data_IF_868444035108
#
_entry.id   IF_868444035108
#
_cell.length_a   1.000
_cell.length_b   1.000
_cell.length_c   1.000
_cell.angle_alpha   90.00
_cell.angle_beta   90.00
_cell.angle_gamma   90.00
#
_symmetry.space_group_name_H-M   'P 1'
#
loop_
_entity.id
_entity.type
_entity.pdbx_description
1 polymer ?
#
# COMPACT_ATOMS: atom_id res chain seq x y z
N UNK A 1 29.16 -98.50 -26.72
CA UNK A 1 29.37 -96.77 -26.93
C UNK A 1 27.86 -96.66 -26.15
N UNK A 2 28.14 -96.13 -24.97
CA UNK A 2 27.41 -95.38 -24.20
C UNK A 2 27.11 -93.85 -24.47
N UNK A 3 26.33 -93.09 -25.17
CA UNK A 3 25.67 -91.60 -25.04
C UNK A 3 25.47 -91.05 -23.22
N UNK A 4 26.01 -90.33 -22.93
CA UNK A 4 25.87 -89.34 -22.04
C UNK A 4 25.06 -88.06 -22.14
N UNK A 5 24.13 -88.04 -21.93
CA UNK A 5 22.64 -86.56 -22.37
C UNK A 5 23.68 -85.77 -21.19
N UNK A 6 23.96 -84.80 -21.33
CA UNK A 6 23.74 -83.82 -20.28
C UNK A 6 22.66 -82.66 -20.05
N UNK A 7 22.05 -82.79 -19.42
CA UNK A 7 21.40 -81.53 -19.21
C UNK A 7 21.68 -80.33 -18.41
N UNK A 8 21.85 -79.50 -19.13
CA UNK A 8 21.77 -78.28 -18.50
C UNK A 8 20.77 -77.48 -18.13
N UNK A 9 20.63 -77.53 -16.48
CA UNK A 9 19.75 -76.72 -15.32
C UNK A 9 20.12 -75.05 -16.01
N UNK A 10 18.90 -74.24 -16.40
CA UNK A 10 18.69 -72.94 -16.34
C UNK A 10 18.37 -72.39 -14.98
N UNK A 11 19.19 -71.47 -14.40
CA UNK A 11 18.68 -71.08 -12.88
C UNK A 11 17.77 -69.80 -13.50
N UNK A 12 16.45 -69.62 -13.45
CA UNK A 12 15.28 -67.93 -13.77
C UNK A 12 16.15 -67.03 -12.06
N UNK A 13 16.71 -66.05 -12.70
CA UNK A 13 17.00 -65.48 -11.56
C UNK A 13 15.49 -63.92 -11.35
N UNK A 14 14.68 -64.38 -10.45
CA UNK A 14 13.59 -63.46 -10.36
C UNK A 14 14.10 -62.21 -9.77
N UNK A 15 14.02 -60.91 -10.57
CA UNK A 15 13.88 -59.53 -10.54
C UNK A 15 12.27 -59.24 -9.30
N UNK A 16 12.77 -59.50 -7.82
CA UNK A 16 11.91 -58.49 -7.10
C UNK A 16 12.01 -56.95 -7.91
N UNK A 17 10.80 -56.46 -8.38
CA UNK A 17 10.57 -55.05 -8.24
C UNK A 17 10.17 -54.25 -6.96
N UNK A 18 10.94 -53.49 -6.68
CA UNK A 18 10.55 -52.39 -5.52
C UNK A 18 9.28 -52.07 -6.24
N UNK A 19 7.86 -51.78 -5.60
CA UNK A 19 7.20 -50.62 -5.95
C UNK A 19 7.39 -49.69 -5.29
N UNK A 20 7.63 -48.79 -5.46
CA UNK A 20 7.48 -47.36 -5.02
C UNK A 20 5.92 -46.66 -4.69
N UNK A 21 5.35 -46.41 -4.10
CA UNK A 21 4.50 -45.80 -3.46
C UNK A 21 4.54 -44.47 -4.41
N UNK A 22 3.33 -43.75 -4.72
CA UNK A 22 3.38 -42.34 -5.04
C UNK A 22 3.69 -41.53 -4.24
N UNK A 23 4.30 -40.93 -3.53
CA UNK A 23 3.95 -39.97 -2.85
C UNK A 23 3.00 -38.84 -2.90
N UNK A 24 1.78 -39.21 -2.59
CA UNK A 24 0.71 -38.12 -2.31
C UNK A 24 1.03 -36.84 -2.25
N UNK A 25 1.15 -35.81 -2.95
CA UNK A 25 1.35 -34.87 -3.21
C UNK A 25 0.01 -33.89 -2.54
N UNK A 26 0.10 -33.26 -0.85
CA UNK A 26 -1.18 -32.79 -0.77
C UNK A 26 -0.71 -31.28 -1.52
N UNK A 27 -2.09 -31.78 -2.28
CA UNK A 27 -2.59 -29.88 -3.03
C UNK A 27 -3.25 -29.64 -1.94
N UNK A 28 -1.98 -28.10 -2.01
CA UNK A 28 -2.59 -26.86 -0.99
C UNK A 28 -4.10 -26.55 -1.57
N UNK A 29 -5.28 -26.50 -1.17
CA UNK A 29 -6.35 -25.83 -1.75
C UNK A 29 -6.23 -24.54 -1.10
N UNK A 30 -6.20 -23.52 -2.22
CA UNK A 30 -6.41 -22.32 -1.77
C UNK A 30 -7.73 -21.37 -1.84
N UNK A 31 -8.37 -20.72 -1.44
CA UNK A 31 -9.78 -20.22 -1.80
C UNK A 31 -8.80 -18.04 -2.01
N UNK A 32 -9.99 -17.71 -2.75
CA UNK A 32 -9.47 -16.49 -2.72
C UNK A 32 -11.06 -15.84 -2.69
N UNK A 33 -10.80 -14.59 -2.09
CA UNK A 33 -11.69 -13.65 -1.59
C UNK A 33 -11.87 -12.23 -1.89
N UNK A 34 -12.90 -11.49 -1.55
CA UNK A 34 -12.68 -10.11 -2.26
C UNK A 34 -13.12 -9.22 -1.02
N UNK A 35 -12.64 -8.06 -0.54
CA UNK A 35 -13.29 -7.33 0.74
C UNK A 35 -13.58 -6.20 -0.09
N UNK A 36 -14.36 -5.45 0.21
CA UNK A 36 -14.87 -4.05 0.28
C UNK A 36 -14.27 -2.54 0.77
N UNK A 37 -13.87 -2.33 0.90
CA UNK A 37 -13.34 -1.10 1.64
C UNK A 37 -14.29 0.06 1.02
N UNK A 38 -14.70 1.06 2.06
CA UNK A 38 -15.48 1.96 1.37
C UNK A 38 -14.30 3.40 1.34
N UNK A 39 -14.70 4.51 0.68
CA UNK A 39 -13.64 5.58 1.15
C UNK A 39 -13.55 5.79 2.30
N UNK A 40 -13.00 6.42 2.53
CA UNK A 40 -12.30 6.92 4.32
C UNK A 40 -11.66 8.33 3.89
N UNK A 41 -12.28 9.31 4.60
CA UNK A 41 -11.53 10.53 5.38
C UNK A 41 -10.81 10.09 6.41
N UNK A 42 -9.61 10.71 6.49
CA UNK A 42 -8.53 10.55 7.50
C UNK A 42 -8.43 11.55 8.26
N UNK A 43 -9.06 11.68 9.57
CA UNK A 43 -8.90 13.23 10.38
C UNK A 43 -6.97 14.09 9.93
N UNK A 44 -7.39 15.43 10.24
CA UNK A 44 -6.71 16.35 10.13
C UNK A 44 -5.09 15.96 10.23
N UNK A 45 -4.04 16.16 9.62
CA UNK A 45 -3.03 15.24 10.26
C UNK A 45 -2.09 17.00 9.84
N UNK A 46 -1.35 17.30 10.96
CA UNK A 46 -0.50 19.00 11.17
C UNK A 46 0.53 18.36 11.67
N UNK A 47 1.60 18.00 10.16
CA UNK A 47 3.11 18.27 10.40
C UNK A 47 3.50 19.04 11.23
N UNK A 48 4.79 18.40 12.43
CA UNK A 48 5.24 19.53 12.80
C UNK A 48 6.02 20.43 12.42
N UNK A 49 6.32 21.11 13.20
CA UNK A 49 7.26 22.65 12.76
C UNK A 49 8.51 21.95 12.68
N UNK A 50 9.37 22.56 12.09
CA UNK A 50 10.76 21.71 11.60
C UNK A 50 11.86 22.82 12.76
N UNK A 51 11.56 23.80 13.13
CA UNK A 51 12.31 24.71 14.07
C UNK A 51 12.46 25.95 13.31
N UNK A 52 12.78 26.08 11.69
CA UNK A 52 12.98 27.16 10.94
C UNK A 52 11.66 28.48 10.99
N UNK A 53 11.92 29.74 11.15
CA UNK A 53 11.20 30.70 11.40
C UNK A 53 10.50 30.98 12.30
N UNK A 54 9.64 31.58 12.32
CA UNK A 54 8.84 32.28 13.64
C UNK A 54 7.29 31.47 13.67
N UNK A 55 6.84 30.94 12.91
CA UNK A 55 5.78 29.82 12.31
C UNK A 55 4.75 30.17 11.99
N UNK A 56 4.87 31.70 11.49
CA UNK A 56 3.81 32.59 10.62
C UNK A 56 4.15 32.04 9.00
N UNK A 57 3.31 31.88 8.08
CA UNK A 57 3.56 32.04 6.61
C UNK A 57 2.94 33.56 5.93
N UNK A 58 2.44 34.37 6.85
CA UNK A 58 2.35 35.68 6.57
C UNK A 58 1.50 36.05 5.25
N UNK A 59 0.95 35.55 4.40
CA UNK A 59 0.46 35.66 3.42
C UNK A 59 1.62 35.68 2.07
N UNK A 60 2.64 34.97 2.52
CA UNK A 60 3.99 34.71 1.73
C UNK A 60 4.00 33.13 1.25
N UNK A 61 2.77 32.68 1.65
CA UNK A 61 2.50 31.06 1.62
C UNK A 61 3.76 30.23 2.00
N UNK A 62 3.43 28.80 2.22
CA UNK A 62 3.84 28.07 2.26
C UNK A 62 3.70 27.36 0.76
N UNK A 63 4.97 27.40 -0.14
CA UNK A 63 5.03 25.70 -0.75
C UNK A 63 4.89 24.46 -0.41
N UNK A 64 3.60 24.43 -0.85
CA UNK A 64 3.02 23.06 0.29
C UNK A 64 3.75 21.66 -1.40
N UNK A 65 3.63 20.68 -0.56
CA UNK A 65 3.65 19.41 -0.85
C UNK A 65 3.15 18.62 -0.28
N UNK A 66 1.83 17.66 -0.67
CA UNK A 66 1.49 16.32 -0.10
C UNK A 66 1.87 15.47 -0.91
N UNK A 67 1.50 14.02 -0.32
CA UNK A 67 1.77 12.80 -0.58
C UNK A 67 1.03 11.93 0.25
N UNK A 68 0.14 10.67 -0.24
CA UNK A 68 -0.47 9.96 0.43
C UNK A 68 -0.05 8.10 -0.17
N UNK A 69 0.37 7.44 0.85
CA UNK A 69 0.84 6.37 0.80
C UNK A 69 -0.05 5.24 0.87
N UNK A 70 -0.14 4.05 0.21
CA UNK A 70 -0.77 3.03 0.89
C UNK A 70 0.36 1.63 0.82
N UNK A 71 0.42 0.82 1.82
CA UNK A 71 1.85 0.13 2.34
C UNK A 71 1.04 -1.14 2.68
N UNK A 72 1.94 -2.47 1.90
CA UNK A 72 1.24 -3.45 3.01
C UNK A 72 2.55 -3.84 3.98
N UNK A 73 2.22 -4.43 5.11
CA UNK A 73 3.09 -5.28 6.04
C UNK A 73 4.11 -6.21 5.34
N UNK A 74 4.69 -6.71 6.31
CA UNK A 74 5.75 -7.19 5.70
C UNK A 74 5.36 -9.19 5.43
N UNK A 75 4.08 -9.49 6.17
CA UNK A 75 3.55 -10.55 5.44
C UNK A 75 2.29 -10.42 4.64
N UNK A 76 1.71 -9.30 4.53
CA UNK A 76 0.72 -8.99 3.51
C UNK A 76 -0.56 -9.29 3.99
N UNK A 77 -0.68 -9.53 5.91
CA UNK A 77 -2.05 -9.11 6.21
C UNK A 77 -2.54 -8.41 6.47
N UNK A 78 -1.57 -6.57 6.56
CA UNK A 78 -2.40 -5.22 6.32
C UNK A 78 -1.69 -4.47 5.74
N UNK A 79 -2.82 -3.41 5.23
CA UNK A 79 -2.33 -1.78 5.20
C UNK A 79 -2.23 -1.39 6.07
N UNK A 80 -1.32 -0.39 5.42
CA UNK A 80 -1.28 0.79 6.20
C UNK A 80 -1.27 2.21 5.46
N UNK A 81 -1.95 3.38 5.88
CA UNK A 81 -1.98 4.30 5.04
C UNK A 81 -0.93 5.39 6.00
N UNK A 82 0.15 6.15 4.88
CA UNK A 82 0.93 7.01 5.31
C UNK A 82 0.32 8.44 4.47
N UNK A 83 0.37 9.28 5.31
CA UNK A 83 0.59 11.01 4.62
C UNK A 83 1.85 11.26 5.00
N UNK A 84 1.94 12.30 4.21
CA UNK A 84 3.40 13.30 4.30
C UNK A 84 2.71 14.49 4.14
N UNK A 85 2.98 15.42 4.78
CA UNK A 85 3.25 17.03 4.32
C UNK A 85 4.06 17.72 4.73
N UNK A 86 4.74 18.67 3.64
CA UNK A 86 6.06 19.40 3.70
C UNK A 86 4.97 20.91 3.23
N UNK A 87 5.44 22.11 4.29
CA UNK A 87 5.15 23.41 3.81
C UNK A 87 6.04 24.07 4.06
N UNK A 88 6.44 25.04 3.21
CA UNK A 88 7.81 26.42 3.72
C UNK A 88 7.74 27.40 3.01
N UNK A 89 7.62 28.06 3.70
CA UNK A 89 7.64 29.87 2.92
C UNK A 89 8.52 30.02 2.13
N UNK A 90 8.28 31.12 1.03
CA UNK A 90 8.99 31.31 -0.12
C UNK A 90 9.66 32.64 0.29
N UNK A 91 9.52 33.30 1.18
CA UNK A 91 10.39 35.21 0.95
C UNK A 91 11.39 35.52 1.92
N UNK A 92 10.35 35.37 3.24
CA UNK A 92 10.97 36.21 4.48
C UNK A 92 11.12 34.70 5.43
N UNK A 93 12.17 35.13 6.34
CA UNK A 93 12.01 33.82 7.72
C UNK A 93 11.98 32.34 7.88
N UNK A 94 11.49 31.59 6.59
CA UNK A 94 11.57 30.66 6.26
C UNK A 94 11.07 29.28 6.76
N UNK A 95 9.90 30.00 7.53
CA UNK A 95 8.85 29.07 8.04
C UNK A 95 8.57 27.68 7.34
N UNK A 96 8.62 26.11 8.47
CA UNK A 96 8.40 25.32 7.87
C UNK A 96 7.87 24.05 8.30
N UNK A 97 7.14 23.63 8.26
CA UNK A 97 6.84 22.09 8.59
C UNK A 97 6.80 21.07 7.83
N UNK A 98 7.11 19.53 8.62
CA UNK A 98 7.46 18.36 7.27
C UNK A 98 7.56 17.28 8.52
N UNK A 99 6.86 16.31 8.05
CA UNK A 99 6.90 15.41 8.77
C UNK A 99 5.72 14.47 8.03
N UNK A 100 5.31 12.92 8.30
CA UNK A 100 4.84 11.88 8.52
C UNK A 100 3.80 11.25 9.49
N UNK A 101 2.61 11.15 9.19
CA UNK A 101 2.07 10.31 10.27
C UNK A 101 1.50 8.75 9.45
N UNK A 102 1.06 8.16 9.89
CA UNK A 102 0.92 6.47 9.45
C UNK A 102 -0.78 6.56 10.44
N UNK A 103 -1.83 5.80 9.54
CA UNK A 103 -2.75 5.13 10.64
C UNK A 103 -3.34 3.65 9.56
N UNK A 104 -3.79 2.93 10.54
CA UNK A 104 -3.71 1.37 10.16
C UNK A 104 -5.55 1.53 9.02
N UNK A 105 -4.74 1.08 8.34
CA UNK A 105 -6.57 0.89 6.55
C UNK A 105 -7.09 -0.31 7.02
N UNK A 106 -6.50 -1.64 6.38
CA UNK A 106 -7.08 -2.30 6.63
C UNK A 106 -6.29 -3.77 7.20
N UNK A 107 -6.80 -4.60 7.81
CA UNK A 107 -6.40 -6.35 7.78
C UNK A 107 -7.58 -7.40 7.65
N UNK A 108 -6.58 -7.87 6.52
CA UNK A 108 -7.62 -9.07 6.05
C UNK A 108 -7.65 -10.14 7.31
N UNK A 109 -8.84 -11.14 6.85
CA UNK A 109 -9.44 -12.01 8.18
C UNK A 109 -8.10 -12.98 8.46
N UNK A 110 -8.22 -13.84 9.72
CA UNK A 110 -7.05 -14.80 9.94
C UNK A 110 -6.40 -15.61 8.41
N UNK A 111 -5.60 -16.02 8.40
CA UNK A 111 -5.18 -17.21 6.81
C UNK A 111 -5.17 -16.09 5.39
N UNK A 112 -5.24 -15.36 5.47
CA UNK A 112 -5.54 -14.66 4.49
C UNK A 112 -4.22 -13.86 3.80
N UNK A 113 -4.01 -13.54 3.19
CA UNK A 113 -3.05 -12.87 2.23
C UNK A 113 -3.16 -12.18 1.18
N UNK A 114 -3.06 -10.34 1.53
CA UNK A 114 -3.48 -9.65 0.33
C UNK A 114 -2.75 -9.73 -0.85
N UNK A 115 -3.11 -10.05 -1.83
CA UNK A 115 -2.87 -10.46 -3.47
C UNK A 115 -2.68 -9.48 -4.48
N UNK A 116 -3.85 -8.59 -4.34
CA UNK A 116 -3.80 -7.39 -4.78
C UNK A 116 -4.82 -6.49 -4.23
N UNK A 117 -4.83 -4.64 -5.04
CA UNK A 117 -5.73 -3.44 -4.61
C UNK A 117 -6.74 -3.42 -5.86
N UNK A 118 -7.48 -2.93 -5.82
CA UNK A 118 -8.27 -2.25 -6.73
C UNK A 118 -9.72 -1.37 -6.84
N UNK A 119 -9.79 -0.68 -7.55
CA UNK A 119 -10.96 0.15 -7.34
C UNK A 119 -12.19 -1.30 -7.76
N UNK A 120 -13.27 -0.72 -7.21
CA UNK A 120 -14.62 -1.57 -7.87
C UNK A 120 -14.81 -1.99 -8.94
N UNK A 121 -14.09 -1.23 -9.89
CA UNK A 121 -14.41 -1.65 -11.24
C UNK A 121 -13.33 -2.51 -11.73
N UNK A 122 -12.27 -3.19 -10.71
CA UNK A 122 -11.30 -3.88 -11.22
C UNK A 122 -10.29 -3.28 -11.69
N UNK A 123 -9.96 -2.15 -11.77
CA UNK A 123 -8.58 -1.38 -11.89
C UNK A 123 -7.43 -1.71 -10.89
N UNK A 124 -5.99 -1.79 -11.36
CA UNK A 124 -5.51 -1.48 -9.92
C UNK A 124 -4.69 -0.31 -10.15
N UNK A 125 -5.21 0.36 -8.49
CA UNK A 125 -4.63 1.75 -8.09
C UNK A 125 -2.98 1.38 -7.85
N UNK A 126 -3.00 2.94 -8.24
CA UNK A 126 -1.79 3.44 -8.13
C UNK A 126 -1.82 4.07 -6.31
N UNK A 127 -0.73 2.89 -5.61
CA UNK A 127 -0.46 3.36 -4.34
C UNK A 127 0.32 3.77 -3.67
N UNK A 128 0.61 4.79 -4.16
CA UNK A 128 1.32 6.51 -4.18
C UNK A 128 0.67 7.67 -5.08
N UNK A 129 0.67 8.89 -4.13
CA UNK A 129 -0.02 9.58 -4.98
C UNK A 129 1.05 10.83 -4.54
N UNK A 130 1.67 11.49 -5.26
CA UNK A 130 2.31 12.34 -5.00
C UNK A 130 1.64 14.14 -5.79
N UNK A 131 1.15 14.80 -4.48
CA UNK A 131 0.36 15.92 -5.09
C UNK A 131 1.31 16.84 -6.16
N UNK A 132 0.35 17.78 -6.98
CA UNK A 132 1.30 18.68 -7.13
C UNK A 132 2.01 19.62 -6.46
N UNK A 133 3.18 20.85 -7.04
CA UNK A 133 3.48 21.71 -5.53
C UNK A 133 2.61 22.60 -6.04
N UNK A 134 2.82 23.65 -4.87
CA UNK A 134 1.87 24.92 -5.16
C UNK A 134 2.59 25.65 -4.30
N UNK A 135 1.98 27.15 -4.51
CA UNK A 135 2.23 27.84 -2.95
C UNK A 135 0.62 28.22 -3.30
N UNK A 136 0.58 28.31 -1.54
CA UNK A 136 -0.67 28.64 -1.01
C UNK A 136 -0.46 30.23 -0.66
N UNK A 137 -1.19 31.10 -1.19
CA UNK A 137 -0.69 32.23 -1.14
C UNK A 137 -2.34 33.34 0.05
N UNK A 138 -3.12 32.58 0.23
CA UNK A 138 -4.28 32.84 1.01
C UNK A 138 -4.47 32.73 2.06
N UNK A 139 -5.43 32.56 2.74
CA UNK A 139 -5.77 31.89 4.24
C UNK A 139 -6.74 31.17 3.78
N UNK A 140 -6.92 30.09 2.95
CA UNK A 140 -8.17 29.59 2.63
C UNK A 140 -8.00 28.09 2.79
N UNK A 141 -8.50 27.18 2.52
CA UNK A 141 -8.19 25.89 2.36
C UNK A 141 -8.28 25.16 1.12
N UNK A 142 -7.79 25.15 0.50
CA UNK A 142 -7.37 24.52 -1.08
C UNK A 142 -7.82 22.99 -1.09
N UNK A 143 -7.96 22.88 -2.16
CA UNK A 143 -8.73 21.32 -2.70
C UNK A 143 -8.10 20.96 -3.38
N UNK A 144 -6.91 20.04 -3.39
CA UNK A 144 -6.70 19.45 -4.46
C UNK A 144 -7.08 17.84 -4.79
N UNK A 145 -7.33 17.44 -6.73
CA UNK A 145 -7.43 16.28 -6.68
C UNK A 145 -6.12 15.13 -6.78
N UNK A 146 -6.72 14.17 -7.23
CA UNK A 146 -5.70 13.22 -7.29
C UNK A 146 -4.16 13.55 -8.12
N UNK A 147 -3.09 13.70 -8.04
CA UNK A 147 -2.17 13.79 -9.02
C UNK A 147 -2.04 12.46 -10.10
N UNK A 148 -2.54 11.44 -9.63
CA UNK A 148 -2.63 10.34 -10.87
C UNK A 148 -3.50 10.44 -11.35
N UNK A 149 -4.22 11.25 -12.50
CA UNK A 149 -5.07 10.99 -13.25
C UNK A 149 -5.64 10.12 -14.55
N UNK A 150 -4.20 9.19 -14.27
CA UNK A 150 -5.03 7.95 -15.59
C UNK A 150 -5.68 6.78 -15.10
N UNK A 151 -6.78 6.80 -16.16
CA UNK A 151 -7.64 6.15 -15.80
C UNK A 151 -7.77 4.74 -16.20
N UNK A 152 -6.42 4.09 -16.61
CA UNK A 152 -6.08 2.82 -16.57
C UNK A 152 -5.78 2.54 -15.01
N UNK A 153 -5.10 3.20 -14.17
CA UNK A 153 -3.85 3.33 -12.92
C UNK A 153 -4.79 4.41 -12.28
N UNK A 154 -5.44 4.36 -11.55
CA UNK A 154 -6.18 5.41 -10.60
C UNK A 154 -5.25 5.49 -9.63
N UNK A 155 -4.99 6.75 -9.04
CA UNK A 155 -4.58 6.97 -7.87
C UNK A 155 -5.70 6.52 -6.69
N UNK A 156 -4.77 5.70 -5.75
CA UNK A 156 -5.89 5.05 -4.50
C UNK A 156 -6.29 6.30 -3.58
N UNK A 157 -5.71 7.68 -3.87
CA UNK A 157 -6.45 8.87 -3.21
C UNK A 157 -7.73 9.88 -4.16
N UNK A 158 -8.32 10.00 -3.84
CA UNK A 158 -9.51 11.01 -4.03
C UNK A 158 -9.31 12.65 -4.18
N UNK A 159 -8.25 13.22 -2.98
CA UNK A 159 -8.50 14.45 -2.68
C UNK A 159 -7.84 14.89 -1.56
N UNK A 160 -6.88 15.43 -1.44
CA UNK A 160 -5.96 16.25 -0.79
C UNK A 160 -7.19 17.49 0.06
N UNK A 161 -7.50 18.06 0.67
CA UNK A 161 -8.06 19.01 1.73
C UNK A 161 -6.74 19.86 1.98
N UNK A 162 -6.14 20.97 2.20
CA UNK A 162 -4.84 21.45 2.77
C UNK A 162 -5.18 23.15 3.60
N UNK A 163 -4.48 23.00 4.63
CA UNK A 163 -4.69 24.43 4.96
C UNK A 163 -3.16 24.43 5.13
N UNK A 164 -2.81 25.53 4.25
CA UNK A 164 -1.28 25.58 4.38
C UNK A 164 -1.06 27.20 5.25
N UNK A 165 -1.23 28.40 4.54
CA UNK A 165 -0.82 29.50 4.81
C UNK A 165 -2.44 29.80 5.89
N UNK A 166 -2.03 30.35 7.03
CA UNK A 166 -2.95 30.56 8.32
C UNK A 166 -2.48 31.79 8.61
N UNK A 167 -3.45 33.01 9.55
CA UNK A 167 -2.93 34.43 10.03
C UNK A 167 -2.54 33.81 11.64
N UNK A 168 -1.24 34.08 11.47
CA UNK A 168 -0.42 33.46 12.69
C UNK A 168 0.51 32.67 12.82
N UNK A 169 0.92 32.53 13.89
CA UNK A 169 1.82 31.40 14.51
C UNK A 169 1.13 29.72 14.52
N UNK A 170 1.01 29.23 13.32
CA UNK A 170 0.33 28.22 13.24
C UNK A 170 0.82 27.11 12.49
N UNK A 171 1.99 27.05 12.08
CA UNK A 171 3.32 26.30 12.19
C UNK A 171 3.39 25.23 12.53
N UNK A 172 2.34 23.82 12.58
CA UNK A 172 2.64 22.80 13.46
C UNK A 172 1.65 22.65 14.41
N UNK A 173 0.35 23.75 14.04
CA UNK A 173 -0.85 23.36 15.00
C UNK A 173 -2.11 23.61 14.28
N UNK A 174 -2.23 24.78 12.71
CA UNK A 174 -3.39 24.60 11.97
C UNK A 174 -2.88 24.29 10.93
N UNK A 175 -1.72 24.25 10.08
CA UNK A 175 -1.17 23.76 8.85
C UNK A 175 -1.06 22.55 8.84
N UNK A 176 -2.21 21.77 7.58
CA UNK A 176 -2.04 20.23 7.88
C UNK A 176 -2.78 20.02 6.64
N UNK A 177 -3.06 18.85 6.72
CA UNK A 177 -4.15 18.06 5.90
C UNK A 177 -4.65 17.11 5.94
N UNK A 178 -5.89 17.11 5.15
CA UNK A 178 -7.12 16.20 5.21
C UNK A 178 -6.80 15.64 4.38
N UNK A 179 -6.98 13.93 4.25
CA UNK A 179 -7.02 13.16 2.40
C UNK A 179 -8.09 12.26 2.55
N UNK A 180 -8.58 12.16 1.93
CA UNK A 180 -9.80 11.22 1.02
C UNK A 180 -9.75 10.29 0.76
N UNK A 181 -9.15 9.08 0.63
CA UNK A 181 -8.82 7.71 0.12
C UNK A 181 -9.97 7.27 -1.30
N UNK A 182 -10.17 6.83 -1.95
CA UNK A 182 -11.33 6.00 -3.05
C UNK A 182 -11.80 4.79 -2.19
N UNK A 183 -13.08 4.75 -2.42
CA UNK A 183 -13.49 2.68 -2.37
C UNK A 183 -11.82 2.02 -3.33
N UNK A 184 -11.97 0.78 -2.77
CA UNK A 184 -11.09 -0.49 -3.10
C UNK A 184 -11.65 -1.46 -2.63
N UNK A 185 -11.41 -2.57 -3.59
CA UNK A 185 -11.35 -4.04 -3.32
C UNK A 185 -9.85 -4.67 -2.98
N UNK A 186 -9.94 -5.11 -1.87
CA UNK A 186 -8.73 -6.16 -1.58
C UNK A 186 -9.17 -7.47 -1.82
N UNK A 187 -8.26 -8.24 -2.63
CA UNK A 187 -8.51 -9.32 -3.25
C UNK A 187 -6.99 -10.25 -2.40
N UNK A 188 -7.72 -11.50 -1.47
CA UNK A 188 -6.56 -11.80 -0.61
C UNK A 188 -6.86 -13.65 -0.61
N UNK A 189 -5.76 -14.24 -0.57
CA UNK A 189 -5.69 -14.99 -0.77
C UNK A 189 -5.99 -16.54 0.69
N UNK A 190 -6.13 -17.60 0.55
CA UNK A 190 -6.08 -18.56 2.12
C UNK A 190 -5.92 -19.61 1.36
N UNK A 191 -4.65 -20.49 1.76
CA UNK A 191 -3.96 -21.65 1.25
C UNK A 191 -3.97 -22.56 2.62
N UNK A 192 -5.10 -23.63 2.55
CA UNK A 192 -4.66 -24.73 3.61
C UNK A 192 -3.34 -25.49 2.98
N UNK A 193 -2.69 -25.62 4.05
CA UNK A 193 -1.33 -26.81 3.77
C UNK A 193 -2.07 -28.27 4.49
#
# INVERSE_FOLDING_TARGET
MGKRTMAVAVSAVAMAALAVAPVSARSSACVDSTFNVPERSFGKYVPPWTGAGDKDFHGHGPRVQVWGRLRYNADHTKLVFWITMKARETKSDWTAVDGTKSFPFYTVPAGYVIQSVTDPIGRTLTLVDYSKIYVDDDHADDVLGPAVTSTAHPSLVLSYRVTGDTSGNEAGTRSGVTTTTRAMEIHARKCTT
#
